data_IF_348153960649
#
_entry.id   IF_348153960649
#
_cell.length_a   1.000
_cell.length_b   1.000
_cell.length_c   1.000
_cell.angle_alpha   90.00
_cell.angle_beta   90.00
_cell.angle_gamma   90.00
#
_symmetry.space_group_name_H-M   'P 1'
#
loop_
_entity.id
_entity.type
_entity.pdbx_description
1 polymer ?
#
# COMPACT_ATOMS: atom_id res chain seq x y z
N UNK A 1 49.44 -36.03 -12.10
CA UNK A 1 48.87 -34.44 -13.06
C UNK A 1 47.53 -34.44 -13.23
N UNK A 2 47.00 -35.38 -13.27
CA UNK A 2 45.25 -35.28 -13.49
C UNK A 2 44.45 -35.36 -12.74
N UNK A 3 45.15 -36.01 -11.25
CA UNK A 3 44.11 -36.02 -9.88
C UNK A 3 44.81 -34.65 -9.50
N UNK A 4 45.47 -34.07 -9.54
CA UNK A 4 46.01 -32.24 -9.40
C UNK A 4 44.36 -31.16 -9.78
N UNK A 5 44.98 -31.45 -11.27
CA UNK A 5 43.99 -30.65 -11.99
C UNK A 5 42.51 -30.73 -11.79
N UNK A 6 41.90 -32.00 -11.22
CA UNK A 6 40.81 -32.24 -10.99
C UNK A 6 40.19 -31.59 -9.86
N UNK A 7 41.37 -31.84 -8.69
CA UNK A 7 41.42 -30.98 -7.36
C UNK A 7 41.28 -29.64 -7.68
N UNK A 8 41.92 -28.58 -8.44
CA UNK A 8 41.45 -27.42 -8.91
C UNK A 8 40.18 -27.36 -9.64
N UNK A 9 40.40 -27.65 -10.32
CA UNK A 9 38.45 -27.49 -11.04
C UNK A 9 37.37 -27.87 -9.96
N UNK A 10 37.59 -28.69 -8.87
CA UNK A 10 36.60 -28.91 -7.93
C UNK A 10 36.55 -27.74 -7.16
N UNK A 11 37.70 -27.43 -6.59
CA UNK A 11 38.22 -26.03 -5.58
C UNK A 11 37.41 -24.75 -6.22
N UNK A 12 37.58 -24.77 -7.51
CA UNK A 12 37.01 -23.49 -8.59
C UNK A 12 35.69 -23.36 -7.80
N UNK A 13 34.81 -24.65 -8.78
CA UNK A 13 33.85 -24.55 -8.72
C UNK A 13 32.68 -24.13 -7.64
N UNK A 14 33.53 -25.49 -6.12
CA UNK A 14 32.89 -25.03 -5.07
C UNK A 14 33.05 -23.38 -4.51
N UNK A 15 33.91 -22.66 -5.15
CA UNK A 15 34.21 -21.53 -4.59
C UNK A 15 33.57 -20.91 -5.52
N UNK A 16 33.42 -21.19 -6.71
CA UNK A 16 32.12 -20.34 -7.55
C UNK A 16 30.35 -20.42 -7.14
N UNK A 17 29.76 -21.81 -6.48
CA UNK A 17 28.98 -21.91 -6.34
C UNK A 17 28.82 -20.93 -4.99
N UNK A 18 29.60 -20.98 -3.79
CA UNK A 18 29.85 -20.55 -2.49
C UNK A 18 29.47 -18.92 -2.63
N UNK A 19 30.08 -18.34 -3.74
CA UNK A 19 29.57 -17.01 -4.56
C UNK A 19 28.59 -16.26 -4.61
N UNK A 20 28.06 -17.27 -5.90
CA UNK A 20 26.72 -17.32 -6.64
C UNK A 20 25.52 -17.56 -5.31
N UNK A 21 25.60 -18.56 -4.80
CA UNK A 21 24.72 -18.78 -3.50
C UNK A 21 25.05 -17.34 -2.22
N UNK A 22 26.00 -16.79 -1.90
CA UNK A 22 26.41 -15.58 -0.92
C UNK A 22 25.79 -14.51 -1.78
N UNK A 23 25.84 -14.58 -3.26
CA UNK A 23 25.31 -12.85 -3.79
C UNK A 23 23.78 -13.01 -4.07
N UNK A 24 23.61 -14.25 -4.13
CA UNK A 24 21.73 -15.05 -4.17
C UNK A 24 21.19 -14.01 -3.03
N UNK A 25 22.22 -14.55 -1.58
CA UNK A 25 21.30 -14.46 -0.13
C UNK A 25 20.86 -13.09 -0.14
N UNK A 26 22.40 -12.44 -0.42
CA UNK A 26 21.86 -10.99 -0.04
C UNK A 26 21.34 -10.12 -0.99
N UNK A 27 21.09 -10.36 -2.12
CA UNK A 27 19.78 -9.96 -3.17
C UNK A 27 18.35 -10.04 -2.58
N UNK A 28 18.19 -11.41 -1.92
CA UNK A 28 17.15 -11.59 -0.96
C UNK A 28 16.59 -10.93 -0.10
N UNK A 29 17.52 -10.89 0.70
CA UNK A 29 17.67 -9.58 2.06
C UNK A 29 17.58 -8.22 1.58
N UNK A 30 18.05 -8.15 0.88
CA UNK A 30 17.96 -6.53 0.02
C UNK A 30 16.07 -6.42 -0.32
N UNK A 31 15.63 -7.05 -0.96
CA UNK A 31 14.12 -6.94 -1.47
C UNK A 31 13.59 -7.42 -0.22
N UNK A 32 13.95 -7.93 0.96
CA UNK A 32 13.10 -8.17 1.79
C UNK A 32 12.96 -6.63 2.70
N UNK A 33 14.18 -6.30 2.61
CA UNK A 33 14.46 -4.74 4.05
C UNK A 33 14.00 -3.96 2.92
N UNK A 34 14.25 -3.95 1.65
CA UNK A 34 13.30 -3.29 0.50
C UNK A 34 11.98 -3.26 0.46
N UNK A 35 11.40 -3.96 0.71
CA UNK A 35 10.15 -4.60 0.81
C UNK A 35 8.98 -3.71 2.25
N UNK A 36 9.84 -3.79 3.45
CA UNK A 36 9.95 -3.57 4.64
C UNK A 36 9.76 -1.76 4.65
N UNK A 37 10.91 -1.23 4.16
CA UNK A 37 10.72 0.05 4.44
C UNK A 37 9.29 0.76 3.61
N UNK A 38 8.96 0.05 1.92
CA UNK A 38 7.86 0.74 1.44
C UNK A 38 7.14 0.47 2.26
N UNK A 39 6.39 -0.60 3.31
CA UNK A 39 5.51 -0.78 3.84
C UNK A 39 5.33 0.40 4.87
N UNK A 40 6.31 1.04 5.38
CA UNK A 40 6.49 1.84 6.52
C UNK A 40 6.35 2.64 5.65
N UNK A 41 7.08 3.68 4.29
CA UNK A 41 6.28 4.45 3.67
C UNK A 41 4.70 4.70 2.85
N UNK A 42 4.03 3.54 3.04
CA UNK A 42 2.73 2.91 2.50
C UNK A 42 1.84 3.72 3.67
N UNK A 43 2.40 3.60 4.74
CA UNK A 43 1.90 3.53 6.37
C UNK A 43 1.97 5.10 6.80
N UNK A 44 3.01 5.74 6.55
CA UNK A 44 2.97 7.35 6.62
C UNK A 44 2.39 7.88 5.89
N UNK A 45 2.24 7.53 4.44
CA UNK A 45 1.73 8.48 3.28
C UNK A 45 0.09 8.35 3.56
N UNK A 46 -0.49 7.15 4.22
CA UNK A 46 -1.46 7.31 4.46
C UNK A 46 -2.36 8.14 5.42
N UNK A 47 -1.33 7.95 6.81
CA UNK A 47 -1.20 8.68 8.07
C UNK A 47 -1.47 10.55 7.21
N UNK A 48 -0.49 10.82 6.63
CA UNK A 48 0.04 12.00 6.49
C UNK A 48 -1.56 12.46 5.24
N UNK A 49 -1.87 11.84 4.55
CA UNK A 49 -3.58 11.70 3.96
C UNK A 49 -4.59 12.30 5.51
N UNK A 50 -4.41 11.11 6.15
CA UNK A 50 -5.88 11.01 7.24
C UNK A 50 -5.73 12.53 8.12
N UNK A 51 -4.10 12.75 8.26
CA UNK A 51 -4.19 14.26 9.08
C UNK A 51 -4.03 15.39 8.25
N UNK A 52 -3.87 15.45 6.78
CA UNK A 52 -4.06 16.50 6.22
C UNK A 52 -5.73 16.51 5.87
N UNK A 53 -6.28 15.57 5.68
CA UNK A 53 -7.80 15.53 5.02
C UNK A 53 -8.18 16.48 6.42
N UNK A 54 -8.00 15.65 7.96
CA UNK A 54 -8.62 16.25 9.35
C UNK A 54 -8.31 17.87 9.27
N UNK A 55 -7.43 18.63 8.99
CA UNK A 55 -7.23 19.85 8.78
C UNK A 55 -7.61 20.60 7.75
N UNK A 56 -7.67 20.11 6.70
CA UNK A 56 -8.33 20.67 5.18
C UNK A 56 -10.27 20.55 5.91
N UNK A 57 -10.54 19.62 6.26
CA UNK A 57 -12.04 19.51 6.55
C UNK A 57 -12.29 20.18 7.81
N UNK A 58 -11.34 20.72 8.60
CA UNK A 58 -11.78 21.38 10.16
C UNK A 58 -11.40 23.04 9.78
N UNK A 59 -10.83 23.38 8.64
CA UNK A 59 -10.07 24.65 8.41
C UNK A 59 -9.43 25.34 9.60
N UNK A 60 -8.43 23.73 9.87
CA UNK A 60 -7.94 24.68 10.74
C UNK A 60 -6.02 24.05 10.93
N UNK A 61 -5.62 24.42 9.87
CA UNK A 61 -4.35 23.86 9.65
C UNK A 61 -3.41 23.53 10.99
N UNK A 62 -3.33 24.87 11.37
CA UNK A 62 -2.05 24.77 12.95
C UNK A 62 -2.07 23.58 13.71
N UNK A 63 -3.58 23.28 13.91
CA UNK A 63 -3.66 22.31 15.32
C UNK A 63 -2.72 21.07 14.22
N UNK A 64 -2.13 21.17 13.43
CA UNK A 64 -1.63 19.61 13.09
C UNK A 64 -0.45 19.37 12.41
N UNK A 65 0.05 20.90 12.35
CA UNK A 65 1.29 21.12 11.72
C UNK A 65 2.45 20.37 12.57
N UNK A 66 2.70 20.46 13.98
CA UNK A 66 3.84 19.26 14.46
C UNK A 66 3.84 17.93 14.34
N UNK A 67 2.48 17.31 14.04
CA UNK A 67 2.24 15.94 13.87
C UNK A 67 2.58 15.59 12.38
N UNK A 68 2.18 16.45 11.62
CA UNK A 68 2.62 16.20 10.37
C UNK A 68 3.60 16.15 9.77
N UNK A 69 4.63 17.62 10.66
CA UNK A 69 6.35 17.47 10.82
C UNK A 69 7.40 16.34 10.79
N UNK A 70 6.74 15.61 12.12
CA UNK A 70 6.94 14.40 12.46
C UNK A 70 6.44 13.26 11.06
N UNK A 71 5.28 13.53 10.87
CA UNK A 71 5.10 12.22 10.08
C UNK A 71 6.27 12.56 8.74
N UNK A 72 6.19 13.81 8.14
CA UNK A 72 7.44 14.30 7.25
C UNK A 72 8.89 13.87 7.25
N UNK A 73 9.06 14.08 8.39
CA UNK A 73 10.64 13.39 8.36
C UNK A 73 10.72 12.28 8.66
N UNK A 74 9.62 11.71 9.24
CA UNK A 74 9.80 10.11 9.32
C UNK A 74 9.87 9.81 7.64
N UNK A 75 8.85 10.45 6.74
CA UNK A 75 8.48 9.61 5.12
C UNK A 75 10.16 10.16 4.59
N UNK A 76 10.70 10.93 4.64
CA UNK A 76 12.20 11.28 4.13
C UNK A 76 12.96 10.27 5.11
N UNK A 77 13.18 10.12 6.14
CA UNK A 77 14.35 9.08 6.70
C UNK A 77 14.18 8.04 6.10
N UNK A 78 12.61 7.71 5.71
CA UNK A 78 12.55 5.85 4.99
C UNK A 78 12.71 5.93 3.91
N UNK A 79 12.40 7.14 3.01
CA UNK A 79 12.73 7.36 1.59
C UNK A 79 14.09 7.34 1.46
N UNK A 80 14.95 7.95 2.45
CA UNK A 80 16.66 7.85 2.19
C UNK A 80 17.07 6.91 2.23
N UNK A 81 16.69 5.79 3.51
CA UNK A 81 17.48 4.51 3.09
C UNK A 81 16.30 3.37 2.21
N UNK A 82 15.56 4.04 1.88
CA UNK A 82 15.16 3.30 0.51
C UNK A 82 16.16 3.27 -0.61
N UNK A 83 16.50 4.63 -0.96
CA UNK A 83 17.77 4.60 -1.93
C UNK A 83 18.55 4.38 -1.79
N UNK A 84 19.59 4.58 -0.24
CA UNK A 84 20.72 3.92 0.13
C UNK A 84 20.08 2.24 0.09
N UNK A 85 19.43 1.54 0.34
CA UNK A 85 19.40 0.32 0.15
C UNK A 85 19.23 -0.61 -1.33
N UNK A 86 18.54 0.48 -2.04
CA UNK A 86 17.85 0.29 -3.41
C UNK A 86 19.74 -0.07 -4.36
N UNK A 87 19.44 -1.40 -5.62
CA UNK A 87 20.52 -1.66 -6.55
C UNK A 87 20.72 -0.17 -7.13
N UNK A 88 21.72 0.15 -8.21
CA UNK A 88 22.02 1.09 -8.76
C UNK A 88 20.99 1.31 -9.70
N UNK A 89 20.24 0.36 -10.63
CA UNK A 89 19.35 0.15 -11.38
C UNK A 89 18.08 0.43 -10.76
N UNK A 90 17.90 0.64 -9.57
CA UNK A 90 16.62 1.17 -9.16
C UNK A 90 16.55 2.16 -8.82
N UNK A 91 17.49 2.94 -8.26
CA UNK A 91 17.60 4.29 -7.49
C UNK A 91 16.87 5.33 -8.51
N UNK A 92 16.69 5.51 -9.38
CA UNK A 92 15.92 6.57 -10.32
C UNK A 92 14.31 6.31 -9.94
N UNK A 93 14.04 5.21 -10.08
CA UNK A 93 12.31 4.74 -9.47
C UNK A 93 12.19 5.14 -8.11
N UNK A 94 13.22 5.01 -7.00
CA UNK A 94 12.98 5.61 -5.65
C UNK A 94 13.11 6.68 -5.32
N UNK A 95 14.03 7.71 -6.35
CA UNK A 95 13.74 8.85 -6.15
C UNK A 95 12.75 9.82 -6.74
N UNK A 96 12.27 9.26 -7.67
CA UNK A 96 10.49 9.82 -7.88
C UNK A 96 9.58 9.41 -7.37
N UNK A 97 9.83 8.46 -6.56
CA UNK A 97 8.73 7.98 -5.53
C UNK A 97 8.69 9.30 -4.23
N UNK A 98 10.17 9.37 -3.71
CA UNK A 98 10.45 10.19 -3.35
C UNK A 98 10.19 11.86 -3.51
N UNK A 99 9.91 12.25 -4.69
CA UNK A 99 9.69 13.23 -5.27
C UNK A 99 8.27 13.58 -5.23
N UNK A 100 7.27 12.58 -5.43
CA UNK A 100 6.46 12.47 -5.21
C UNK A 100 5.87 12.36 -3.81
N UNK A 101 6.53 11.87 -2.48
CA UNK A 101 6.13 12.12 -1.36
C UNK A 101 6.66 13.42 -0.74
N UNK A 102 7.59 14.06 -1.34
CA UNK A 102 7.75 15.69 -0.94
C UNK A 102 6.94 16.24 -1.48
N UNK A 103 6.11 15.70 -2.60
CA UNK A 103 4.82 16.29 -3.52
C UNK A 103 3.56 16.83 -2.61
N UNK A 104 3.30 15.72 -1.61
CA UNK A 104 2.22 15.62 -0.58
C UNK A 104 2.71 16.67 0.34
N UNK A 105 3.44 17.10 0.85
CA UNK A 105 4.03 18.03 1.87
C UNK A 105 3.97 19.69 1.71
N UNK A 106 4.31 19.58 0.21
CA UNK A 106 4.32 21.12 -0.78
C UNK A 106 2.86 21.78 -0.63
N UNK A 107 2.73 22.82 -0.39
CA UNK A 107 1.55 23.11 -0.65
C UNK A 107 0.28 22.63 -0.56
N UNK A 108 0.51 21.83 0.83
CA UNK A 108 -1.22 21.16 0.97
C UNK A 108 -2.26 21.63 2.05
N UNK A 109 -1.87 23.23 2.33
CA UNK A 109 -3.11 23.92 2.77
C UNK A 109 -3.88 24.68 1.48
N UNK A 110 -2.98 24.64 0.23
CA UNK A 110 -3.76 25.71 -0.85
C UNK A 110 -4.72 24.22 -1.22
N UNK A 111 -4.83 23.41 -1.31
CA UNK A 111 -5.35 22.18 -1.65
C UNK A 111 -6.81 22.05 -1.15
N UNK A 112 -8.13 21.72 -2.31
CA UNK A 112 -9.33 21.46 -1.33
C UNK A 112 -9.20 19.71 -1.61
N UNK A 113 -10.15 19.64 -0.61
CA UNK A 113 -10.19 17.98 0.08
C UNK A 113 -10.20 17.03 -1.10
N UNK A 114 -10.77 17.45 -2.33
CA UNK A 114 -10.65 16.19 -3.18
C UNK A 114 -9.12 15.96 -3.97
N UNK A 115 -8.70 17.46 -4.22
CA UNK A 115 -7.07 17.58 -4.97
C UNK A 115 -5.82 16.55 -3.53
N UNK A 116 -6.02 17.04 -2.48
CA UNK A 116 -5.62 16.40 -1.44
C UNK A 116 -5.75 14.97 -1.76
N UNK A 117 -6.97 14.12 -1.51
CA UNK A 117 -7.37 12.98 -1.96
C UNK A 117 -7.15 12.31 -2.98
N UNK A 118 -7.04 12.88 -4.27
CA UNK A 118 -6.53 12.31 -5.66
C UNK A 118 -4.55 12.16 -5.55
N UNK A 119 -4.11 13.61 -5.03
CA UNK A 119 -2.42 13.25 -4.78
C UNK A 119 -2.33 12.38 -4.18
N UNK A 120 -2.27 12.13 -2.62
CA UNK A 120 -2.30 10.87 -1.77
C UNK A 120 -2.79 9.81 -2.27
N UNK A 121 -3.67 9.17 -3.02
CA UNK A 121 -4.21 7.86 -3.65
C UNK A 121 -3.40 8.06 -4.84
N UNK A 122 -2.51 8.44 -5.57
CA UNK A 122 -1.76 8.57 -6.87
C UNK A 122 -0.69 8.06 -6.25
N UNK A 123 0.05 8.71 -5.39
CA UNK A 123 1.39 8.15 -4.39
C UNK A 123 1.10 7.01 -3.41
N UNK A 124 0.14 6.74 -3.24
CA UNK A 124 -0.65 5.60 -2.44
C UNK A 124 -0.27 4.34 -3.38
N UNK A 125 -0.72 4.76 -4.52
CA UNK A 125 -0.95 3.59 -5.44
C UNK A 125 0.54 3.54 -6.31
N UNK A 126 1.35 4.42 -6.40
CA UNK A 126 2.88 4.13 -6.92
C UNK A 126 3.33 3.36 -5.65
N UNK A 127 3.32 3.66 -4.97
CA UNK A 127 4.60 3.08 -3.49
C UNK A 127 3.63 1.55 -3.52
N UNK A 128 2.48 1.25 -3.88
CA UNK A 128 1.90 -0.36 -4.08
C UNK A 128 2.89 -0.93 -5.21
N UNK A 129 2.96 -0.32 -6.35
CA UNK A 129 3.15 -0.54 -7.71
C UNK A 129 4.75 -1.52 -6.97
N UNK A 130 5.30 -0.23 -6.54
CA UNK A 130 6.89 -0.53 -6.05
C UNK A 130 6.95 -1.70 -5.48
N UNK A 131 6.14 -2.09 -4.46
CA UNK A 131 6.12 -3.52 -3.71
C UNK A 131 5.76 -4.56 -4.69
N UNK A 132 4.75 -4.50 -5.17
CA UNK A 132 4.48 -5.74 -6.24
C UNK A 132 5.26 -6.08 -6.93
N UNK A 133 6.42 -5.27 -8.05
CA UNK A 133 7.47 -5.49 -8.69
C UNK A 133 8.43 -6.18 -7.60
N UNK A 134 8.49 -5.92 -6.77
CA UNK A 134 9.85 -6.21 -5.61
C UNK A 134 9.16 -7.85 -5.17
N UNK A 135 7.87 -7.86 -4.88
CA UNK A 135 7.38 -8.92 -4.76
C UNK A 135 7.50 -10.19 -5.65
N UNK A 136 7.40 -9.90 -6.67
CA UNK A 136 7.05 -10.62 -8.14
C UNK A 136 8.61 -11.20 -8.58
N UNK A 137 9.74 -10.02 -8.60
CA UNK A 137 11.01 -10.58 -8.64
C UNK A 137 11.46 -11.07 -7.53
N UNK A 138 10.93 -11.18 -6.51
CA UNK A 138 11.51 -12.48 -4.91
C UNK A 138 10.67 -13.48 -5.39
N UNK A 139 9.72 -13.65 -5.47
CA UNK A 139 8.78 -14.76 -6.05
C UNK A 139 9.80 -15.36 -7.42
N UNK A 140 10.08 -15.18 -8.32
CA UNK A 140 10.78 -15.24 -9.32
C UNK A 140 12.30 -15.93 -8.98
N UNK A 141 12.88 -15.34 -8.33
CA UNK A 141 14.45 -15.32 -7.49
C UNK A 141 14.54 -16.61 -7.02
N UNK A 142 13.36 -16.73 -6.26
CA UNK A 142 13.39 -17.39 -5.20
C UNK A 142 12.68 -19.20 -5.66
N UNK A 143 12.52 -19.12 -7.06
CA UNK A 143 11.86 -20.47 -7.62
C UNK A 143 10.08 -20.69 -7.40
N UNK A 144 9.70 -19.60 -6.88
CA UNK A 144 8.50 -20.00 -6.35
C UNK A 144 7.33 -19.24 -7.60
N UNK A 145 7.39 -19.82 -8.53
CA UNK A 145 6.49 -19.05 -9.97
C UNK A 145 5.24 -19.65 -9.86
N UNK A 146 5.36 -20.74 -9.00
CA UNK A 146 3.87 -21.72 -8.56
C UNK A 146 3.30 -20.91 -8.09
N UNK A 147 3.20 -19.47 -6.80
CA UNK A 147 2.62 -19.07 -6.39
C UNK A 147 2.39 -17.42 -6.74
N UNK A 148 3.13 -17.55 -8.30
CA UNK A 148 3.09 -15.87 -8.80
C UNK A 148 1.83 -15.37 -9.37
N UNK A 149 1.17 -16.61 -10.18
CA UNK A 149 -0.17 -16.00 -10.64
C UNK A 149 -1.01 -15.55 -9.60
N UNK A 150 -1.25 -16.48 -8.94
CA UNK A 150 -2.13 -16.71 -7.62
C UNK A 150 -1.57 -15.09 -6.84
N UNK A 151 -1.06 -14.73 -6.82
CA UNK A 151 -0.26 -13.43 -5.88
C UNK A 151 -0.55 -12.33 -6.96
N UNK A 152 -0.42 -11.98 -8.11
CA UNK A 152 -0.89 -11.45 -9.04
C UNK A 152 -2.32 -11.09 -9.38
N UNK A 153 -3.50 -12.24 -9.30
CA UNK A 153 -4.50 -11.95 -9.23
C UNK A 153 -5.25 -11.22 -7.89
N UNK A 154 -4.65 -11.79 -6.70
CA UNK A 154 -5.05 -10.94 -5.70
C UNK A 154 -4.56 -9.75 -5.43
N UNK A 155 -3.36 -9.37 -6.01
CA UNK A 155 -2.83 -7.84 -6.28
C UNK A 155 -3.59 -7.30 -6.72
N UNK A 156 -4.24 -7.82 -8.43
CA UNK A 156 -5.49 -6.85 -8.91
C UNK A 156 -6.44 -6.48 -8.03
N UNK A 157 -7.20 -7.70 -7.42
CA UNK A 157 -8.45 -7.29 -6.70
C UNK A 157 -8.09 -5.91 -5.81
N UNK A 158 -7.07 -6.03 -4.80
CA UNK A 158 -6.40 -5.04 -4.19
C UNK A 158 -6.49 -3.61 -4.61
N UNK A 159 -5.55 -3.45 -5.91
CA UNK A 159 -5.95 -2.45 -6.48
C UNK A 159 -7.32 -1.87 -7.10
N UNK A 160 -7.74 -2.40 -7.67
CA UNK A 160 -9.20 -2.39 -8.07
C UNK A 160 -10.29 -1.72 -7.18
N UNK A 161 -9.49 -2.44 -5.55
CA UNK A 161 -10.82 -2.01 -4.75
C UNK A 161 -10.18 -0.52 -3.95
N UNK A 162 -8.88 -0.09 -4.30
CA UNK A 162 -8.37 0.80 -3.96
C UNK A 162 -9.04 2.00 -4.85
N UNK A 163 -8.63 1.73 -6.36
CA UNK A 163 -9.44 2.99 -7.46
C UNK A 163 -11.18 3.04 -6.71
N UNK A 164 -11.87 2.11 -6.62
CA UNK A 164 -13.45 2.37 -6.52
C UNK A 164 -13.51 3.25 -5.30
N UNK A 165 -12.68 2.81 -3.98
CA UNK A 165 -12.59 3.44 -2.84
C UNK A 165 -12.09 4.95 -3.02
N UNK A 166 -11.43 5.56 -3.88
CA UNK A 166 -10.54 6.84 -4.60
C UNK A 166 -11.76 7.38 -5.24
N UNK A 167 -12.61 7.13 -6.17
CA UNK A 167 -13.81 7.53 -6.89
C UNK A 167 -14.97 7.65 -5.72
N UNK A 168 -15.11 6.62 -4.88
CA UNK A 168 -15.67 7.44 -3.96
C UNK A 168 -15.71 8.86 -3.06
N UNK A 169 -14.83 8.68 -2.64
CA UNK A 169 -13.94 9.99 -1.83
C UNK A 169 -14.37 11.28 -2.54
N UNK A 170 -13.79 10.96 -3.89
CA UNK A 170 -13.91 12.16 -4.84
C UNK A 170 -15.91 12.63 -5.17
N UNK A 171 -16.55 11.48 -5.15
CA UNK A 171 -17.95 11.66 -5.55
C UNK A 171 -18.49 12.54 -3.99
N UNK A 172 -17.91 12.66 -2.86
CA UNK A 172 -18.55 12.67 -1.73
C UNK A 172 -18.81 14.59 -1.87
N UNK A 173 -17.99 15.12 -2.37
CA UNK A 173 -17.96 16.55 -2.44
C UNK A 173 -18.58 17.10 -3.10
N UNK A 174 -19.16 16.39 -4.21
CA UNK A 174 -20.39 16.52 -5.23
C UNK A 174 -21.54 16.47 -4.53
N UNK A 175 -22.03 15.52 -3.53
CA UNK A 175 -23.29 14.96 -3.29
C UNK A 175 -24.22 15.50 -2.71
N UNK A 176 -23.99 17.21 -2.50
CA UNK A 176 -25.22 17.85 -2.06
C UNK A 176 -25.66 18.21 -3.66
N UNK A 177 -25.50 17.92 -5.11
CA UNK A 177 -26.11 17.94 -6.24
C UNK A 177 -26.66 17.14 -6.25
N UNK A 178 -28.27 16.72 -6.83
CA UNK A 178 -29.00 15.00 -6.92
C UNK A 178 -27.69 13.71 -7.86
N UNK A 179 -27.03 14.39 -9.05
CA UNK A 179 -26.18 13.82 -9.82
C UNK A 179 -24.68 13.15 -9.20
N UNK A 180 -24.42 14.04 -7.82
CA UNK A 180 -23.51 13.07 -6.99
C UNK A 180 -24.24 12.42 -5.78
N UNK A 181 -24.83 12.65 -5.56
CA UNK A 181 -25.52 11.59 -4.64
C UNK A 181 -25.79 10.34 -4.73
N UNK A 182 -26.54 9.89 -6.69
CA UNK A 182 -26.42 8.82 -7.41
C UNK A 182 -24.98 8.49 -7.53
N UNK A 183 -23.95 8.93 -8.14
CA UNK A 183 -23.01 8.66 -7.68
C UNK A 183 -21.87 8.30 -6.70
N UNK A 184 -22.54 8.54 -4.86
CA UNK A 184 -22.20 8.35 -4.01
C UNK A 184 -22.86 7.01 -3.42
N UNK A 185 -24.07 6.92 -3.97
CA UNK A 185 -24.63 5.53 -3.88
C UNK A 185 -24.11 4.51 -4.82
N UNK A 186 -23.81 4.89 -6.30
CA UNK A 186 -23.06 3.87 -6.59
C UNK A 186 -21.78 3.14 -6.52
N UNK A 187 -20.84 4.09 -6.14
CA UNK A 187 -19.49 3.79 -5.39
C UNK A 187 -19.99 3.47 -4.00
N UNK A 188 -20.41 3.64 -3.35
CA UNK A 188 -21.01 2.51 -1.96
C UNK A 188 -21.06 1.04 -3.00
N UNK A 189 -22.40 1.11 -3.40
CA UNK A 189 -22.49 -0.47 -3.96
C UNK A 189 -21.50 -0.94 -4.78
N UNK A 190 -20.48 -0.36 -5.30
CA UNK A 190 -19.34 -1.26 -6.39
C UNK A 190 -18.13 -1.05 -5.17
N UNK A 191 -18.02 -0.25 -4.46
CA UNK A 191 -16.93 -0.58 -3.13
C UNK A 191 -17.16 -1.72 -1.89
N UNK A 192 -18.88 -1.60 -2.16
CA UNK A 192 -19.43 -3.47 -1.27
C UNK A 192 -19.07 -4.71 -1.79
N UNK A 193 -19.28 -4.45 -2.87
CA UNK A 193 -18.94 -5.47 -4.01
C UNK A 193 -17.36 -5.74 -4.20
N UNK A 194 -16.28 -4.84 -4.07
CA UNK A 194 -15.40 -5.22 -4.21
C UNK A 194 -14.52 -5.93 -2.66
N UNK A 195 -14.91 -5.40 -1.43
CA UNK A 195 -14.82 -5.71 -0.25
C UNK A 195 -15.57 -7.34 0.04
N UNK A 196 -16.59 -7.52 -0.95
CA UNK A 196 -16.93 -8.78 -0.91
C UNK A 196 -16.22 -9.89 -1.75
N UNK A 197 -15.76 -9.01 -2.46
CA UNK A 197 -14.09 -10.13 -3.68
C UNK A 197 -12.81 -10.23 -2.44
N UNK A 198 -13.05 -9.41 -2.14
CA UNK A 198 -11.71 -9.18 -0.97
C UNK A 198 -11.65 -10.56 -0.16
N UNK A 199 -12.78 -10.76 0.28
CA UNK A 199 -13.22 -11.94 1.29
C UNK A 199 -12.72 -13.36 0.79
N UNK A 200 -12.65 -13.72 -0.73
CA UNK A 200 -11.86 -14.47 -0.72
C UNK A 200 -10.65 -15.11 -0.78
N UNK A 201 -9.55 -13.43 -0.91
CA UNK A 201 -8.05 -13.20 -0.81
C UNK A 201 -7.90 -13.44 1.03
N UNK A 202 -8.49 -12.83 1.77
CA UNK A 202 -8.91 -12.40 2.57
C UNK A 202 -9.99 -12.46 3.67
N UNK A 203 -10.72 -13.92 4.04
CA UNK A 203 -11.35 -14.13 4.88
C UNK A 203 -11.25 -13.35 6.23
N UNK A 204 -10.59 -13.87 6.90
CA UNK A 204 -10.19 -12.74 8.09
C UNK A 204 -10.67 -11.72 8.34
N UNK A 205 -9.57 -11.01 7.26
CA UNK A 205 -9.66 -9.54 7.71
C UNK A 205 -10.72 -8.74 6.82
N UNK A 206 -11.53 -9.58 6.02
CA UNK A 206 -12.78 -9.32 5.53
C UNK A 206 -14.38 -9.18 6.43
N UNK A 207 -14.27 -10.37 7.26
CA UNK A 207 -14.71 -10.64 8.56
C UNK A 207 -14.67 -10.46 9.85
N UNK A 208 -14.15 -9.13 10.11
CA UNK A 208 -13.12 -7.92 10.83
C UNK A 208 -14.71 -7.32 11.57
N UNK A 209 -14.86 -7.09 12.66
CA UNK A 209 -16.21 -6.43 13.38
C UNK A 209 -15.89 -5.00 12.74
N UNK A 210 -14.42 -4.00 12.09
CA UNK A 210 -14.83 -3.10 11.34
C UNK A 210 -14.91 -2.71 10.26
N UNK A 211 -14.99 -4.72 8.77
CA UNK A 211 -15.45 -4.27 8.04
C UNK A 211 -16.74 -5.04 7.97
N UNK A 212 -17.36 -5.36 8.68
CA UNK A 212 -18.80 -5.85 9.17
C UNK A 212 -19.63 -4.36 9.15
N UNK A 213 -19.43 -3.96 9.66
CA UNK A 213 -20.07 -2.35 9.59
C UNK A 213 -20.15 -1.65 8.93
N UNK A 214 -18.43 -1.23 8.45
CA UNK A 214 -18.69 -0.49 7.06
C UNK A 214 -19.29 -1.34 5.84
N UNK A 215 -19.79 -2.79 5.88
CA UNK A 215 -19.97 -2.89 4.44
C UNK A 215 -22.07 -2.96 5.09
N UNK A 216 -21.91 -2.94 6.15
CA UNK A 216 -23.79 -2.76 6.63
C UNK A 216 -23.71 -0.90 6.37
N UNK A 217 -22.75 -0.36 6.53
CA UNK A 217 -23.01 1.29 6.39
C UNK A 217 -23.04 1.42 4.76
N UNK A 218 -22.10 0.61 3.76
CA UNK A 218 -22.20 0.94 2.53
C UNK A 218 -23.54 0.34 2.08
N UNK A 219 -24.10 -0.44 2.35
CA UNK A 219 -25.59 -1.15 1.56
C UNK A 219 -26.31 0.00 1.95
N UNK A 220 -27.14 0.18 3.50
CA UNK A 220 -27.49 1.36 3.41
C UNK A 220 -27.61 2.63 2.97
N UNK A 221 -26.25 3.19 2.47
CA UNK A 221 -26.38 4.20 1.56
C UNK A 221 -26.57 3.90 0.24
N UNK A 222 -26.17 2.85 -0.24
CA UNK A 222 -26.60 2.08 -1.68
C UNK A 222 -28.81 1.88 -1.79
N UNK A 223 -28.91 1.89 -0.84
CA UNK A 223 -29.87 1.98 -0.76
C UNK A 223 -30.92 2.94 -0.85
N UNK A 224 -30.35 3.89 -0.21
CA UNK A 224 -30.96 5.39 0.18
C UNK A 224 -31.83 5.40 1.69
N UNK A 225 -31.44 4.25 2.35
CA UNK A 225 -31.94 4.02 3.26
C UNK A 225 -31.08 4.95 4.69
N UNK A 226 -29.90 5.15 4.69
CA UNK A 226 -29.52 6.11 5.56
C UNK A 226 -29.28 7.67 5.31
N UNK A 227 -29.42 8.75 6.00
CA UNK A 227 -29.00 9.87 6.07
C UNK A 227 -28.36 10.01 6.80
N UNK A 228 -27.23 10.44 5.97
CA UNK A 228 -25.75 11.20 6.54
C UNK A 228 -25.63 12.22 6.48
N UNK A 229 -25.93 12.97 7.85
CA UNK A 229 -25.54 14.55 8.51
C UNK A 229 -24.79 15.66 7.62
N UNK A 230 -22.97 15.12 7.73
CA UNK A 230 -22.31 15.51 7.02
C UNK A 230 -21.78 14.68 6.37
N UNK A 231 -20.05 15.42 5.11
CA UNK A 231 -19.46 14.46 4.73
C UNK A 231 -18.52 13.88 5.85
N UNK A 232 -18.51 14.27 6.65
CA UNK A 232 -17.51 13.67 7.97
C UNK A 232 -17.36 12.44 7.80
N UNK A 233 -18.73 11.88 7.62
CA UNK A 233 -19.14 10.48 8.34
C UNK A 233 -19.27 9.55 7.19
N UNK A 234 -18.98 9.92 5.64
CA UNK A 234 -18.62 9.44 4.73
C UNK A 234 -17.46 9.01 4.62
N UNK A 235 -16.25 10.29 4.94
CA UNK A 235 -14.70 10.04 4.97
C UNK A 235 -14.32 9.34 6.06
N UNK A 236 -15.03 9.48 7.24
CA UNK A 236 -15.12 8.46 8.16
C UNK A 236 -15.22 6.60 7.59
N UNK A 237 -16.01 6.36 6.76
CA UNK A 237 -16.32 5.12 6.61
C UNK A 237 -15.11 4.73 5.21
N UNK A 238 -14.87 6.28 4.43
CA UNK A 238 -13.87 5.54 3.65
C UNK A 238 -12.55 5.47 4.15
N UNK A 239 -11.94 5.72 5.29
CA UNK A 239 -10.74 6.02 5.92
C UNK A 239 -11.00 4.35 6.60
N UNK A 240 -12.35 3.75 7.23
CA UNK A 240 -12.41 2.26 7.74
C UNK A 240 -12.17 1.32 6.90
N UNK A 241 -12.93 1.43 5.75
CA UNK A 241 -12.82 0.87 4.57
C UNK A 241 -11.24 0.67 4.08
N UNK A 242 -10.50 1.74 3.83
CA UNK A 242 -9.07 2.15 3.71
C UNK A 242 -7.93 0.79 4.44
N UNK A 243 -8.21 0.72 5.35
CA UNK A 243 -7.92 0.07 6.81
C UNK A 243 -8.13 -1.08 6.30
N UNK A 244 -9.48 -1.83 6.16
CA UNK A 244 -9.78 -3.35 5.56
C UNK A 244 -9.17 -3.65 4.75
N UNK A 245 -9.04 -2.59 3.34
CA UNK A 245 -7.85 -3.07 2.30
C UNK A 245 -6.57 -3.31 2.91
N UNK A 246 -6.00 -2.37 3.76
CA UNK A 246 -4.61 -2.46 3.82
C UNK A 246 -4.51 -4.11 4.64
N UNK A 247 -5.16 -4.76 5.59
CA UNK A 247 -4.99 -5.52 6.10
C UNK A 247 -5.20 -6.75 5.41
N UNK A 248 -5.79 -6.49 4.23
CA UNK A 248 -6.05 -7.85 3.00
C UNK A 248 -4.82 -8.03 2.51
N UNK A 249 -4.00 -6.23 2.14
CA UNK A 249 -2.93 -6.59 1.41
C UNK A 249 -1.68 -6.83 2.66
N UNK A 250 -1.66 -6.70 3.96
CA UNK A 250 -0.81 -6.90 4.37
C UNK A 250 -0.33 -8.50 4.67
N UNK A 251 -1.65 -9.19 4.93
CA UNK A 251 -2.27 -10.75 5.06
C UNK A 251 -1.42 -11.16 3.51
N UNK A 252 -1.97 -10.70 2.48
CA UNK A 252 -0.98 -11.20 0.96
C UNK A 252 0.13 -11.38 1.23
N UNK A 253 0.94 -10.06 1.76
CA UNK A 253 2.13 -9.60 1.61
C UNK A 253 2.99 -10.84 3.11
N UNK A 254 2.28 -10.76 3.73
CA UNK A 254 2.61 -11.88 5.13
C UNK A 254 2.76 -13.33 4.37
N UNK A 255 1.69 -13.83 4.13
CA UNK A 255 1.49 -15.71 3.40
C UNK A 255 2.40 -15.56 2.12
N UNK A 256 2.78 -14.83 1.44
CA UNK A 256 4.10 -14.37 0.13
C UNK A 256 5.61 -14.92 1.34
N UNK A 257 5.55 -14.01 1.82
CA UNK A 257 6.83 -13.74 2.92
C UNK A 257 7.00 -14.80 3.81
N UNK A 258 6.29 -15.34 4.00
CA UNK A 258 6.11 -16.99 4.94
C UNK A 258 6.20 -17.79 3.85
N UNK A 259 5.75 -18.06 2.92
CA UNK A 259 6.18 -18.93 1.91
C UNK A 259 7.33 -19.12 1.65
N UNK A 260 8.38 -17.76 2.07
CA UNK A 260 9.70 -17.74 1.73
C UNK A 260 10.72 -17.89 2.67
N UNK A 261 10.00 -18.26 3.88
CA UNK A 261 10.96 -18.43 5.35
C UNK A 261 11.16 -16.91 5.48
N UNK A 262 10.25 -16.29 5.36
CA UNK A 262 10.74 -14.60 6.06
C UNK A 262 9.77 -13.86 6.32
N UNK A 263 9.62 -13.79 7.35
CA UNK A 263 7.81 -13.26 8.21
C UNK A 263 8.65 -11.78 8.21
N UNK A 264 7.52 -10.96 7.77
CA UNK A 264 7.47 -9.63 7.88
C UNK A 264 7.20 -9.20 9.40
N UNK A 265 7.49 -8.11 9.70
CA UNK A 265 7.84 -7.08 11.08
C UNK A 265 5.95 -7.01 11.10
N UNK A 266 5.33 -7.29 11.94
CA UNK A 266 4.46 -6.63 12.77
C UNK A 266 4.55 -5.18 12.60
N UNK A 267 3.48 -4.63 11.81
CA UNK A 267 2.87 -3.20 11.44
C UNK A 267 1.42 -2.67 12.51
N UNK A 268 1.59 -1.67 13.26
CA UNK A 268 0.48 -1.23 14.54
C UNK A 268 -0.38 -0.68 13.33
N UNK A 269 -1.32 -1.07 12.66
CA UNK A 269 -2.44 -0.17 11.33
C UNK A 269 -3.33 0.75 12.01
N UNK A 270 -2.66 1.48 12.51
CA UNK A 270 -3.39 2.39 13.43
C UNK A 270 -4.75 3.09 12.85
#
# INVERSE_FOLDING_TARGET
MLVLWSMIISIGVLLALFYFSRKRNTGLERKFETLVLLRQLLLLSRQHRSVTHQALSRQNPETVESTLAEVYDSMMEYSNLLIANAQFENKPMYRIFQLKLKALHKEWTERNIARNQVIHGKTIRHCMFLMDEIAIAWLIESGREDISDEYHMNWQQVLDAMEVLTQLRISIQDRHYPEGEMRVKYYCDKTRRKLNQLSIVSPLSVASPLSSKAMHQLSEISAGEAIYANNDELYQLTTDISLVISQVYDQMLSDMTESLYQPLPKIALA
#
